data_IF_491884825338
#
_entry.id   IF_491884825338
#
_cell.length_a   1.000
_cell.length_b   1.000
_cell.length_c   1.000
_cell.angle_alpha   90.00
_cell.angle_beta   90.00
_cell.angle_gamma   90.00
#
_symmetry.space_group_name_H-M   'P 1'
#
loop_
_entity.id
_entity.type
_entity.pdbx_description
1 polymer ?
#
# COMPACT_ATOMS: atom_id res chain seq x y z
N UNK A 1 3.46 11.27 -27.10
CA UNK A 1 2.39 10.04 -26.98
C UNK A 1 1.82 11.10 -25.90
N UNK A 2 0.24 11.30 -25.62
CA UNK A 2 -0.42 11.34 -24.49
C UNK A 2 -0.10 10.52 -23.47
N UNK A 3 -0.12 11.01 -22.55
CA UNK A 3 0.19 9.65 -20.98
C UNK A 3 -1.38 9.41 -21.09
N UNK A 4 -2.05 8.03 -20.62
CA UNK A 4 -3.14 7.86 -20.66
C UNK A 4 -3.29 8.07 -18.96
N UNK A 5 -4.58 9.10 -18.53
CA UNK A 5 -4.76 9.92 -17.93
C UNK A 5 -5.51 8.90 -16.12
N UNK A 6 -5.54 7.36 -16.88
CA UNK A 6 -6.30 6.66 -15.98
C UNK A 6 -6.04 4.59 -16.48
N UNK A 7 -6.31 3.95 -15.50
CA UNK A 7 -5.93 2.89 -15.76
C UNK A 7 -7.53 1.66 -15.82
N UNK A 8 -7.75 1.18 -16.49
CA UNK A 8 -9.09 -0.11 -15.97
C UNK A 8 -8.64 -1.06 -16.09
N UNK A 9 -9.43 -1.30 -15.50
CA UNK A 9 -9.57 -2.65 -14.16
C UNK A 9 -10.98 -3.38 -14.74
N UNK A 10 -10.97 -4.92 -14.15
CA UNK A 10 -12.17 -5.60 -14.69
C UNK A 10 -13.59 -4.99 -13.90
N UNK A 11 -13.67 -4.45 -13.04
CA UNK A 11 -14.50 -4.07 -11.85
C UNK A 11 -14.59 -1.82 -11.77
N UNK A 12 -13.31 -1.74 -11.61
CA UNK A 12 -13.32 -0.40 -11.99
C UNK A 12 -12.46 0.24 -12.59
N UNK A 13 -12.38 1.67 -12.94
CA UNK A 13 -11.39 2.61 -13.14
C UNK A 13 -10.64 3.00 -12.41
N UNK A 14 -9.26 3.18 -12.57
CA UNK A 14 -8.44 3.76 -11.40
C UNK A 14 -8.09 5.77 -12.57
N UNK A 15 -8.54 6.84 -12.64
CA UNK A 15 -7.94 8.14 -13.03
C UNK A 15 -6.86 8.72 -11.75
N UNK A 16 -6.00 8.63 -12.58
CA UNK A 16 -4.46 9.42 -11.82
C UNK A 16 -3.84 10.82 -12.28
N UNK A 17 -4.58 11.58 -12.92
CA UNK A 17 -4.48 13.03 -13.41
C UNK A 17 -4.09 13.92 -12.40
N UNK A 18 -4.72 13.60 -11.31
CA UNK A 18 -4.44 14.89 -10.26
C UNK A 18 -3.18 14.52 -9.30
N UNK A 19 -3.04 12.88 -8.90
CA UNK A 19 -2.34 12.72 -8.21
C UNK A 19 -0.39 12.35 -8.81
N UNK A 20 0.30 12.71 -7.64
CA UNK A 20 1.79 12.72 -8.13
C UNK A 20 2.04 11.23 -8.58
N UNK A 21 1.68 10.22 -7.88
CA UNK A 21 1.79 8.64 -8.26
C UNK A 21 1.03 8.06 -9.15
N UNK A 22 1.36 7.57 -10.34
CA UNK A 22 0.34 6.98 -11.53
C UNK A 22 0.53 5.60 -10.89
N UNK A 23 -0.97 4.88 -11.07
CA UNK A 23 -0.78 3.36 -11.06
C UNK A 23 -0.07 2.68 -11.62
N UNK A 24 0.65 2.40 -10.13
CA UNK A 24 2.16 1.07 -10.78
C UNK A 24 2.05 0.28 -10.39
N UNK A 25 2.67 -1.49 -10.97
CA UNK A 25 2.92 -2.57 -10.11
C UNK A 25 2.93 -2.63 -8.71
N UNK A 26 3.59 -2.00 -7.80
CA UNK A 26 3.89 -2.20 -6.52
C UNK A 26 2.57 -1.86 -5.64
N UNK A 27 1.81 -0.74 -6.25
CA UNK A 27 0.44 -0.64 -5.62
C UNK A 27 -0.77 -2.09 -5.63
N UNK A 28 -0.65 -2.36 -7.37
CA UNK A 28 -1.40 -3.65 -7.89
C UNK A 28 -1.08 -4.88 -6.97
N UNK A 29 0.06 -5.15 -6.95
CA UNK A 29 0.73 -6.30 -6.14
C UNK A 29 0.60 -6.38 -4.61
N UNK A 30 0.51 -4.94 -3.72
CA UNK A 30 -0.01 -4.93 -2.54
C UNK A 30 -1.39 -5.18 -2.18
N UNK A 31 -2.16 -4.81 -3.13
CA UNK A 31 -3.44 -4.60 -3.56
C UNK A 31 -4.25 -5.74 -3.64
N UNK A 32 -3.53 -6.77 -4.45
CA UNK A 32 -3.77 -7.97 -4.83
C UNK A 32 -3.04 -9.13 -3.71
N UNK A 33 -2.32 -8.55 -2.85
CA UNK A 33 -1.57 -9.83 -2.05
C UNK A 33 -2.01 -9.35 -0.49
N UNK A 34 -2.37 -8.38 0.07
CA UNK A 34 -2.61 -8.32 1.41
C UNK A 34 -3.81 -8.97 1.66
N UNK A 35 -4.01 -9.44 3.02
CA UNK A 35 -5.25 -9.88 3.51
C UNK A 35 -5.84 -8.32 4.08
N UNK A 36 -7.34 -9.31 4.02
CA UNK A 36 -8.25 -8.07 4.48
C UNK A 36 -8.80 -8.11 5.94
N UNK A 37 -10.07 -7.84 6.42
CA UNK A 37 -10.31 -7.94 7.68
C UNK A 37 -11.80 -7.44 7.87
N UNK A 38 -12.75 -7.22 8.73
CA UNK A 38 -13.55 -6.01 8.67
C UNK A 38 -13.73 -4.94 8.78
N UNK A 39 -12.77 -4.74 8.80
CA UNK A 39 -12.37 -2.72 9.00
C UNK A 39 -10.65 -2.82 8.59
N UNK A 40 -10.34 -1.79 7.25
CA UNK A 40 -9.20 -1.70 6.95
C UNK A 40 -9.15 -0.67 6.62
N UNK A 41 -7.63 -0.20 6.78
CA UNK A 41 -7.19 1.30 6.75
C UNK A 41 -5.90 1.52 5.35
N UNK A 42 -6.59 2.15 4.44
CA UNK A 42 -5.13 2.59 3.45
C UNK A 42 -4.57 3.87 4.10
N UNK A 43 -3.31 3.91 4.07
CA UNK A 43 -2.27 4.63 4.39
C UNK A 43 -1.44 5.14 3.04
N UNK A 44 -2.17 6.58 2.87
CA UNK A 44 -1.44 7.30 1.88
C UNK A 44 -2.38 7.02 0.51
N UNK A 45 -3.37 6.66 0.46
CA UNK A 45 -4.11 5.71 -0.52
C UNK A 45 -3.95 6.87 -1.92
N UNK A 46 -3.67 8.21 -2.30
CA UNK A 46 -2.82 8.20 -3.39
C UNK A 46 -4.13 8.68 -4.37
N UNK A 47 -4.20 7.61 -5.38
CA UNK A 47 -5.23 7.70 -6.53
C UNK A 47 -6.32 6.30 -5.90
N UNK A 48 -6.33 5.91 -4.78
CA UNK A 48 -7.37 5.13 -4.16
C UNK A 48 -7.00 3.71 -5.04
N UNK A 49 -6.55 3.22 -5.86
CA UNK A 49 -5.99 1.93 -6.43
C UNK A 49 -5.93 0.64 -5.14
N UNK A 50 -5.28 0.60 -4.22
CA UNK A 50 -4.84 0.25 -3.03
C UNK A 50 -6.55 -0.27 -2.63
N UNK A 51 -7.28 1.15 -2.01
CA UNK A 51 -8.23 0.89 -1.97
C UNK A 51 -9.62 0.10 -2.18
N UNK A 52 -9.50 0.32 -3.63
CA UNK A 52 -10.45 -0.42 -4.54
C UNK A 52 -10.23 -1.40 -4.99
N UNK A 53 -9.23 -1.98 -4.91
CA UNK A 53 -8.88 -3.33 -4.88
C UNK A 53 -9.15 -4.45 -3.53
N UNK A 54 -8.76 -3.69 -2.36
CA UNK A 54 -9.24 -3.94 -0.92
C UNK A 54 -10.81 -4.18 -0.86
N UNK A 55 -11.72 -3.16 -1.34
CA UNK A 55 -12.82 -2.82 -1.83
C UNK A 55 -13.49 -4.47 -2.24
N UNK A 56 -13.13 -4.36 -3.50
CA UNK A 56 -13.37 -5.48 -4.88
C UNK A 56 -12.94 -7.30 -3.76
N UNK A 57 -11.63 -7.16 -3.19
CA UNK A 57 -11.96 -8.12 -2.57
C UNK A 57 -12.21 -8.55 -1.36
N UNK A 58 -12.51 -7.96 -0.34
CA UNK A 58 -13.52 -7.89 0.90
C UNK A 58 -14.95 -7.27 0.79
N UNK A 59 -15.76 -7.80 0.39
CA UNK A 59 -17.50 -7.08 0.01
C UNK A 59 -17.94 -6.94 1.55
N UNK A 60 -17.42 -7.62 2.53
CA UNK A 60 -18.09 -7.37 3.82
C UNK A 60 -17.35 -6.03 4.48
N UNK A 61 -16.42 -5.60 4.09
CA UNK A 61 -15.51 -4.55 5.06
C UNK A 61 -15.77 -2.99 4.97
N UNK A 62 -15.85 -2.51 6.08
CA UNK A 62 -15.58 -1.40 5.95
C UNK A 62 -14.13 -0.77 5.53
N UNK A 63 -13.61 0.15 4.65
CA UNK A 63 -12.95 0.73 4.29
C UNK A 63 -12.65 1.96 4.57
N UNK A 64 -11.42 2.16 5.14
CA UNK A 64 -11.02 3.82 5.13
C UNK A 64 -9.48 4.39 4.96
N UNK A 65 -9.79 4.92 4.06
CA UNK A 65 -8.54 5.38 2.84
C UNK A 65 -8.23 7.07 3.67
N UNK A 66 -6.73 7.25 3.43
CA UNK A 66 -6.49 8.75 4.38
C UNK A 66 -5.20 9.12 3.36
N UNK A 67 -5.03 10.36 2.81
CA UNK A 67 -3.84 10.66 2.47
C UNK A 67 -3.83 12.21 3.07
N UNK A 68 -2.75 12.70 3.47
CA UNK A 68 -2.10 14.13 3.39
C UNK A 68 -2.59 15.03 2.37
N UNK A 69 -2.56 14.53 1.21
CA UNK A 69 -2.07 15.52 -0.26
C UNK A 69 -3.36 15.58 -0.41
N UNK A 70 -3.63 17.12 -0.78
CA UNK A 70 -4.92 17.36 -1.65
C UNK A 70 -5.61 16.44 -2.37
N UNK A 71 -4.78 16.71 -3.69
CA UNK A 71 -4.99 16.31 -4.65
C UNK A 71 -5.20 14.62 -5.13
N UNK A 72 -4.13 14.09 -4.11
CA UNK A 72 -4.48 12.42 -3.85
C UNK A 72 -5.83 12.19 -3.11
N UNK A 73 -6.22 13.02 -2.20
CA UNK A 73 -7.47 12.64 -1.59
C UNK A 73 -8.33 13.08 -2.29
N UNK A 74 -8.82 13.93 -3.43
CA UNK A 74 -9.53 14.32 -4.16
C UNK A 74 -9.96 13.66 -5.73
N UNK A 75 -8.35 12.75 -6.04
CA UNK A 75 -8.65 12.02 -6.92
C UNK A 75 -9.19 10.55 -6.78
N UNK A 76 -8.87 9.88 -5.14
CA UNK A 76 -9.51 8.91 -4.07
C UNK A 76 -11.03 9.45 -4.75
N UNK A 77 -11.55 10.52 -3.68
CA UNK A 77 -13.05 10.54 -3.78
C UNK A 77 -13.89 10.28 -5.04
N UNK A 78 -13.15 10.76 -5.92
CA UNK A 78 -13.43 11.30 -7.66
C UNK A 78 -13.51 9.48 -7.90
N UNK A 79 -12.56 8.77 -7.47
CA UNK A 79 -12.47 7.58 -8.05
C UNK A 79 -13.14 6.54 -7.39
N UNK A 80 -13.18 6.67 -6.09
CA UNK A 80 -14.13 5.61 -5.54
C UNK A 80 -15.80 6.40 -5.59
N UNK A 81 -16.25 7.45 -5.48
CA UNK A 81 -17.80 7.76 -6.45
C UNK A 81 -18.36 6.85 -7.19
N UNK A 82 -17.24 7.01 -8.30
CA UNK A 82 -17.47 6.16 -10.05
C UNK A 82 -17.01 4.48 -9.94
N UNK A 83 -17.03 4.07 -8.19
CA UNK A 83 -17.11 2.75 -8.42
C UNK A 83 -18.34 2.23 -7.74
N UNK A 84 -18.86 1.10 -8.00
CA UNK A 84 -19.71 0.06 -6.97
C UNK A 84 -19.41 -0.13 -5.58
N UNK A 85 -18.62 0.49 -5.18
CA UNK A 85 -17.51 -0.02 -3.57
C UNK A 85 -17.85 1.52 -2.82
N UNK A 86 -18.43 2.63 -3.04
CA UNK A 86 -18.50 4.03 -2.75
C UNK A 86 -18.97 3.80 -1.13
N UNK A 87 -20.29 2.98 -0.90
CA UNK A 87 -20.91 3.36 -0.02
C UNK A 87 -20.00 2.51 1.40
N UNK A 88 -19.37 1.43 1.32
CA UNK A 88 -18.26 0.99 2.14
C UNK A 88 -16.83 1.72 2.33
N UNK A 89 -16.48 2.65 1.77
CA UNK A 89 -15.41 3.49 1.70
C UNK A 89 -15.61 5.04 2.14
N UNK A 90 -14.98 5.00 3.24
CA UNK A 90 -14.84 6.55 3.99
C UNK A 90 -13.47 7.06 3.61
N UNK A 91 -13.49 8.29 3.49
CA UNK A 91 -11.95 8.85 2.93
C UNK A 91 -11.73 10.13 3.42
N UNK A 92 -10.91 10.35 4.37
CA UNK A 92 -9.77 11.35 4.94
C UNK A 92 -8.64 12.51 4.49
N UNK A 93 -9.03 13.52 4.43
CA UNK A 93 -7.54 13.83 3.91
C UNK A 93 -6.55 14.80 5.45
N UNK A 94 -5.75 13.81 5.98
CA UNK A 94 -5.12 14.01 7.03
C UNK A 94 -4.08 12.71 6.98
N UNK A 95 -3.08 13.16 8.07
CA UNK A 95 -1.69 12.78 8.24
C UNK A 95 -2.09 11.35 9.05
N UNK A 96 -1.22 10.48 8.67
CA UNK A 96 -1.37 9.23 10.26
C UNK A 96 -1.55 9.42 11.17
N UNK A 97 -0.77 10.01 11.62
CA UNK A 97 -0.25 10.62 13.02
C UNK A 97 -1.33 11.55 13.47
N UNK A 98 -1.75 12.50 13.01
CA UNK A 98 -3.06 13.10 13.49
C UNK A 98 -4.17 12.37 13.42
N UNK A 99 -4.29 11.28 12.61
CA UNK A 99 -5.55 10.34 12.01
C UNK A 99 -5.55 9.36 13.30
N UNK A 100 -4.40 8.91 13.96
CA UNK A 100 -4.16 7.78 14.85
C UNK A 100 -4.29 8.51 16.40
N UNK A 101 -3.80 9.73 16.41
CA UNK A 101 -4.05 10.70 18.07
C UNK A 101 -5.62 10.95 17.77
N UNK A 102 -6.45 11.63 17.09
CA UNK A 102 -7.64 11.88 17.09
C UNK A 102 -8.43 10.31 17.46
N UNK A 103 -8.25 9.29 16.47
CA UNK A 103 -9.05 8.27 16.05
C UNK A 103 -8.66 7.19 18.25
N UNK A 104 -7.92 7.64 18.69
CA UNK A 104 -7.78 7.07 20.42
C UNK A 104 -8.64 7.81 21.17
N UNK A 105 -9.07 9.11 20.33
CA UNK A 105 -9.69 9.83 21.63
C UNK A 105 -11.49 9.54 21.29
N UNK A 106 -12.01 9.40 20.02
CA UNK A 106 -13.38 9.08 19.48
C UNK A 106 -13.88 8.08 19.68
N UNK A 107 -13.42 6.59 19.53
CA UNK A 107 -14.22 5.63 19.11
C UNK A 107 -13.29 4.41 19.15
N UNK A 108 -12.23 4.15 19.69
CA UNK A 108 -11.76 3.06 19.95
C UNK A 108 -11.42 1.57 18.74
N UNK A 109 -12.35 2.05 17.61
CA UNK A 109 -12.49 0.91 16.76
C UNK A 109 -11.22 0.61 15.90
N UNK A 110 -10.43 -0.24 16.45
CA UNK A 110 -8.98 -1.01 15.28
C UNK A 110 -9.40 -1.13 14.32
N UNK A 111 -8.11 -1.73 13.61
CA UNK A 111 -8.31 -2.22 12.39
C UNK A 111 -8.18 -3.45 12.18
N UNK A 112 -8.49 -4.40 11.11
CA UNK A 112 -8.05 -5.82 11.22
C UNK A 112 -6.90 -6.24 10.09
N UNK A 113 -6.94 -4.94 9.07
CA UNK A 113 -5.85 -4.93 8.01
C UNK A 113 -5.70 -3.43 8.04
N UNK A 114 -4.30 -3.42 7.58
CA UNK A 114 -3.56 -1.73 7.19
C UNK A 114 -2.59 -2.62 6.11
N UNK A 115 -2.66 -1.24 4.85
CA UNK A 115 -2.26 -1.49 4.15
C UNK A 115 -0.93 0.10 3.98
N UNK A 116 -0.42 0.16 3.06
CA UNK A 116 0.36 0.88 2.86
C UNK A 116 1.65 0.99 1.95
N UNK A 117 1.15 1.94 0.38
CA UNK A 117 2.60 1.78 -0.01
C UNK A 117 3.43 3.23 -0.20
N UNK A 118 4.20 3.09 1.26
CA UNK A 118 4.49 4.53 1.31
C UNK A 118 5.56 5.44 0.49
N UNK A 119 5.79 6.51 0.26
CA UNK A 119 6.81 7.19 -0.40
C UNK A 119 8.02 6.86 -0.23
N UNK A 120 9.09 6.18 -1.41
CA UNK A 120 10.11 5.80 -0.78
C UNK A 120 11.19 6.77 -2.10
N UNK A 121 11.04 7.67 -1.34
CA UNK A 121 12.80 8.64 -1.95
C UNK A 121 13.86 8.01 -2.05
N UNK A 122 14.34 7.52 -2.61
CA UNK A 122 15.78 7.08 -3.01
C UNK A 122 16.69 8.11 -3.36
N UNK A 123 17.38 8.20 -2.08
CA UNK A 123 18.62 9.18 -2.09
C UNK A 123 19.21 9.47 -3.45
N UNK A 124 18.75 9.75 -4.56
CA UNK A 124 19.38 10.25 -5.47
C UNK A 124 19.65 11.62 -5.22
N UNK A 125 21.37 11.16 -4.80
CA UNK A 125 22.16 12.16 -4.80
C UNK A 125 21.68 13.60 -4.21
N UNK A 126 22.11 14.29 -3.30
CA UNK A 126 21.62 15.85 -2.85
C UNK A 126 21.92 16.76 -4.36
N UNK A 127 20.56 16.95 -4.35
CA UNK A 127 20.19 18.02 -5.20
C UNK A 127 20.65 19.43 -4.53
N UNK A 128 21.70 20.46 -5.20
CA UNK A 128 22.32 21.53 -4.18
C UNK A 128 21.08 22.27 -3.98
N UNK A 129 19.75 22.07 -4.38
CA UNK A 129 18.45 23.31 -4.10
C UNK A 129 18.29 22.93 -2.82
N UNK A 130 18.39 23.24 -1.36
CA UNK A 130 18.15 22.90 -0.11
C UNK A 130 16.24 23.21 0.21
N UNK A 131 15.67 24.28 -1.00
CA UNK A 131 14.47 24.31 -0.79
C UNK A 131 13.23 23.05 -1.24
N UNK A 132 13.80 22.44 -2.47
CA UNK A 132 13.39 21.59 -2.73
C UNK A 132 13.58 19.92 -2.02
N UNK A 133 14.69 20.11 -1.60
CA UNK A 133 15.35 19.19 0.00
C UNK A 133 14.04 19.31 1.08
N UNK A 134 13.90 20.16 1.81
CA UNK A 134 13.05 20.33 2.86
C UNK A 134 11.21 20.01 2.07
N UNK A 135 10.99 20.53 1.08
CA UNK A 135 10.01 20.35 1.08
C UNK A 135 9.66 19.04 0.37
N UNK A 136 10.86 18.17 -0.13
CA UNK A 136 10.58 16.87 0.21
C UNK A 136 10.55 15.70 1.16
N UNK A 137 11.78 16.42 2.57
CA UNK A 137 11.29 16.03 3.71
C UNK A 137 10.13 15.92 4.24
N UNK A 138 9.50 16.90 4.33
CA UNK A 138 7.75 17.14 4.85
C UNK A 138 7.22 16.17 4.21
N UNK A 139 7.20 15.87 3.04
CA UNK A 139 6.43 14.67 1.99
C UNK A 139 6.64 12.80 2.47
N UNK A 140 7.97 13.11 3.01
CA UNK A 140 8.24 11.60 3.78
C UNK A 140 7.72 11.24 4.87
N UNK A 141 6.80 10.13 5.09
CA UNK A 141 6.30 9.33 6.46
C UNK A 141 7.49 8.93 7.11
N UNK A 142 8.24 9.28 8.51
CA UNK A 142 9.12 8.61 8.91
C UNK A 142 9.05 7.12 9.49
N UNK A 143 9.43 6.12 9.17
CA UNK A 143 9.28 4.76 9.57
C UNK A 143 8.83 4.83 10.98
N UNK A 144 9.50 5.22 12.16
CA UNK A 144 8.82 5.04 13.09
C UNK A 144 7.44 5.89 13.64
N UNK A 145 7.31 6.75 12.87
CA UNK A 145 5.90 7.42 12.64
C UNK A 145 4.37 6.83 11.88
N UNK A 146 5.05 5.93 11.02
CA UNK A 146 4.30 5.06 10.52
C UNK A 146 3.86 3.82 11.56
N UNK A 147 5.08 3.14 11.80
CA UNK A 147 4.70 2.11 12.66
C UNK A 147 4.26 2.51 14.00
N UNK A 148 4.21 3.66 14.81
CA UNK A 148 4.12 4.10 15.81
C UNK A 148 2.34 4.49 15.46
N UNK A 149 1.85 4.63 14.58
CA UNK A 149 0.47 4.79 14.16
C UNK A 149 -0.23 3.13 13.57
N UNK A 150 0.10 2.60 13.45
CA UNK A 150 -0.16 1.03 13.34
C UNK A 150 -0.15 0.46 14.34
N UNK A 151 0.78 0.50 15.08
CA UNK A 151 0.61 -0.10 16.53
C UNK A 151 -0.77 0.05 17.38
N UNK A 152 -0.87 1.78 17.17
CA UNK A 152 -1.92 1.98 17.71
C UNK A 152 -2.92 1.99 17.46
N UNK A 153 -3.43 1.80 16.05
CA UNK A 153 -4.43 1.91 15.21
C UNK A 153 -5.01 0.35 14.69
N UNK A 154 -4.07 -0.69 15.09
CA UNK A 154 -4.04 -2.20 14.66
C UNK A 154 -4.97 -3.13 15.82
N UNK A 155 -5.72 -3.64 15.42
CA UNK A 155 -6.57 -4.87 16.41
C UNK A 155 -5.26 -5.85 16.68
N UNK A 156 -4.76 -6.65 17.86
CA UNK A 156 -4.24 -7.68 18.73
C UNK A 156 -3.70 -8.68 17.56
N UNK A 157 -5.10 -9.60 16.53
CA UNK A 157 -4.75 -9.93 15.72
C UNK A 157 -4.67 -9.76 14.02
N UNK A 158 -4.94 -7.87 13.85
CA UNK A 158 -4.53 -7.30 12.73
C UNK A 158 -3.37 -7.80 12.30
N UNK A 159 -3.24 -7.37 10.70
CA UNK A 159 -2.12 -7.66 9.77
C UNK A 159 -1.69 -6.08 9.52
N UNK A 160 -0.71 -5.76 9.12
CA UNK A 160 0.02 -4.51 8.46
C UNK A 160 0.51 -4.80 7.51
N UNK A 161 0.27 -4.39 6.06
CA UNK A 161 0.84 -4.91 4.55
C UNK A 161 1.27 -3.62 4.32
N UNK A 162 2.81 -4.36 3.58
CA UNK A 162 3.42 -3.04 2.78
C UNK A 162 4.41 -3.50 1.69
N UNK A 163 4.74 -2.68 0.64
CA UNK A 163 5.58 -3.16 -0.53
C UNK A 163 6.56 -1.88 0.02
N UNK A 164 7.86 -2.43 -0.22
CA UNK A 164 8.93 -1.47 0.35
C UNK A 164 10.23 -2.26 -1.02
N UNK A 165 10.76 -0.97 -1.28
CA UNK A 165 12.57 -1.44 -2.17
C UNK A 165 13.18 -2.42 -1.21
N UNK A 166 14.41 -3.13 -1.77
CA UNK A 166 14.75 -4.10 -0.70
C UNK A 166 15.93 -3.75 0.09
N UNK A 167 16.50 -2.35 -0.36
CA UNK A 167 17.23 -2.03 0.04
C UNK A 167 16.73 -1.71 1.72
N UNK A 168 15.64 -1.08 2.02
CA UNK A 168 15.00 -0.20 3.17
C UNK A 168 14.52 -1.70 4.11
N UNK A 169 14.77 -2.88 3.32
CA UNK A 169 14.16 -4.45 4.40
C UNK A 169 14.66 -4.19 5.54
N UNK A 170 16.03 -3.97 6.11
CA UNK A 170 16.74 -4.06 7.31
C UNK A 170 16.64 -2.95 8.11
N UNK A 171 16.28 -1.78 8.28
CA UNK A 171 15.54 -0.29 8.58
C UNK A 171 13.85 -0.34 8.87
N UNK A 172 13.21 -1.36 7.73
CA UNK A 172 11.77 -1.52 8.34
C UNK A 172 11.41 -2.66 9.34
N UNK A 173 12.78 -3.82 9.43
CA UNK A 173 12.40 -4.87 10.21
C UNK A 173 12.93 -4.31 11.80
N UNK A 174 13.89 -3.48 11.78
CA UNK A 174 14.23 -2.57 12.81
C UNK A 174 13.36 -1.82 13.51
N UNK A 175 12.76 -0.71 12.74
CA UNK A 175 11.47 -0.19 13.66
C UNK A 175 9.76 -1.06 13.64
N UNK A 176 9.92 -1.94 12.83
CA UNK A 176 8.63 -2.93 13.72
C UNK A 176 8.77 -3.78 14.28
N UNK A 177 10.02 -4.00 14.76
CA UNK A 177 10.41 -4.66 16.91
C UNK A 177 10.32 -3.37 17.61
N UNK A 178 10.96 -2.41 16.96
CA UNK A 178 10.84 -1.41 18.08
C UNK A 178 9.70 -1.11 18.80
N UNK A 179 8.20 -1.29 17.94
CA UNK A 179 6.80 -1.02 17.78
C UNK A 179 6.30 -2.61 18.31
N UNK A 180 7.09 -3.50 18.55
CA UNK A 180 6.44 -4.69 18.81
C UNK A 180 5.36 -5.81 18.19
N UNK A 181 5.72 -5.75 16.51
CA UNK A 181 5.69 -5.55 15.47
C UNK A 181 6.57 -6.88 14.96
N UNK A 182 5.81 -8.32 14.67
CA UNK A 182 6.65 -9.32 14.26
C UNK A 182 5.94 -9.61 12.57
N UNK A 183 7.51 -9.71 12.00
CA UNK A 183 7.67 -10.06 10.79
C UNK A 183 6.95 -11.61 10.62
N UNK A 184 5.87 -11.74 9.85
CA UNK A 184 5.07 -12.56 9.87
C UNK A 184 4.80 -13.41 8.36
N UNK A 185 5.15 -12.72 7.44
CA UNK A 185 4.54 -12.90 5.93
C UNK A 185 6.04 -12.10 4.82
N UNK A 186 7.01 -12.72 4.20
CA UNK A 186 7.68 -12.31 3.58
C UNK A 186 8.01 -12.81 1.99
N UNK A 187 7.65 -11.75 0.78
CA UNK A 187 7.39 -11.87 -0.28
C UNK A 187 8.58 -11.34 -1.43
N UNK A 188 9.44 -11.65 -1.39
CA UNK A 188 10.66 -11.06 -2.50
C UNK A 188 10.24 -11.11 -3.78
N UNK A 189 10.21 -10.07 -4.57
CA UNK A 189 10.05 -9.60 -5.74
C UNK A 189 11.04 -9.48 -6.85
N UNK A 190 11.54 -10.43 -7.67
CA UNK A 190 12.31 -10.04 -8.97
C UNK A 190 11.28 -9.88 -10.01
N UNK A 191 11.94 -8.78 -11.04
CA UNK A 191 11.50 -8.52 -12.72
C UNK A 191 11.58 -9.67 -13.16
N UNK A 192 12.65 -10.63 -13.29
CA UNK A 192 13.45 -12.06 -13.83
C UNK A 192 13.53 -12.60 -12.83
N UNK A 193 13.88 -14.19 -12.85
CA UNK A 193 14.49 -15.20 -12.68
C UNK A 193 16.40 -14.72 -12.05
N UNK A 194 16.22 -14.23 -13.52
CA UNK A 194 17.80 -13.70 -13.14
C UNK A 194 18.23 -12.43 -12.77
N UNK A 195 17.59 -12.10 -12.31
CA UNK A 195 17.82 -10.54 -11.28
C UNK A 195 17.74 -10.61 -9.84
N UNK A 196 18.25 -10.17 -8.59
CA UNK A 196 18.00 -9.32 -7.82
C UNK A 196 16.88 -9.10 -7.60
N UNK A 197 16.39 -9.95 -6.20
CA UNK A 197 14.68 -8.91 -5.87
C UNK A 197 14.68 -7.51 -5.33
N UNK A 198 13.60 -6.78 -5.83
CA UNK A 198 14.00 -5.24 -5.81
C UNK A 198 12.93 -4.53 -5.04
N UNK A 199 12.02 -5.53 -4.96
CA UNK A 199 10.80 -5.35 -4.04
C UNK A 199 10.79 -6.76 -2.73
N UNK A 200 10.06 -5.60 -1.92
CA UNK A 200 9.28 -7.13 -0.69
C UNK A 200 8.20 -6.71 -0.28
N UNK A 201 7.21 -7.43 -0.48
CA UNK A 201 5.67 -7.52 0.31
C UNK A 201 6.09 -8.06 1.59
N UNK A 202 5.38 -6.92 2.37
CA UNK A 202 5.93 -7.56 3.94
C UNK A 202 4.62 -7.85 4.93
N UNK A 203 4.67 -8.61 5.51
CA UNK A 203 3.10 -8.38 6.20
C UNK A 203 3.50 -8.21 7.84
N UNK A 204 3.08 -7.69 8.98
CA UNK A 204 3.55 -7.84 10.24
C UNK A 204 2.41 -7.74 11.51
N UNK A 205 2.18 -8.57 12.28
CA UNK A 205 1.45 -8.55 13.08
C UNK A 205 1.83 -8.20 14.54
N UNK A 206 0.98 -8.22 15.93
CA UNK A 206 1.69 -8.33 16.75
C UNK A 206 1.89 -9.50 17.72
N UNK A 207 0.99 -10.34 17.29
CA UNK A 207 2.17 -11.67 17.16
C UNK A 207 2.86 -12.25 16.96
N UNK A 208 3.73 -12.86 17.88
CA UNK A 208 4.62 -14.02 16.47
C UNK A 208 3.98 -14.79 15.92
N UNK A 209 4.89 -14.82 14.51
CA UNK A 209 3.76 -16.02 13.69
C UNK A 209 4.11 -17.74 14.15
N UNK A 210 2.99 -18.96 14.23
CA UNK A 210 3.66 -19.76 14.28
C UNK A 210 4.16 -20.86 13.29
N UNK A 211 4.11 -19.76 11.82
CA UNK A 211 5.23 -20.64 10.49
C UNK A 211 5.14 -19.09 10.03
N UNK A 212 6.47 -18.97 9.74
CA UNK A 212 7.01 -17.38 8.96
C UNK A 212 6.44 -18.42 7.69
N UNK A 213 6.04 -17.27 6.63
CA UNK A 213 5.52 -17.28 5.26
C UNK A 213 6.62 -16.51 4.39
N UNK A 214 7.74 -17.26 3.69
CA UNK A 214 8.48 -16.33 2.94
C UNK A 214 8.56 -17.61 1.35
N UNK A 215 8.58 -16.61 0.96
CA UNK A 215 8.50 -16.49 -0.81
C UNK A 215 9.52 -15.64 -1.66
N UNK A 216 9.86 -16.28 -2.61
CA UNK A 216 10.90 -15.59 -3.27
C UNK A 216 9.68 -15.88 -5.05
N UNK A 217 9.29 -14.71 -5.55
CA UNK A 217 8.25 -14.50 -7.06
C UNK A 217 8.93 -13.65 -7.80
N UNK A 218 8.79 -14.50 -9.30
CA UNK A 218 8.91 -13.53 -10.22
C UNK A 218 7.69 -12.91 -11.13
N UNK A 219 7.96 -11.57 -11.24
CA UNK A 219 6.76 -11.12 -12.16
C UNK A 219 6.68 -11.23 -13.59
N UNK A 220 7.96 -11.66 -14.33
CA UNK A 220 8.49 -12.24 -15.63
C UNK A 220 8.96 -13.13 -15.66
N UNK A 221 8.01 -14.28 -16.81
CA UNK A 221 8.92 -15.58 -17.02
C UNK A 221 10.21 -14.89 -17.60
N UNK A 222 10.86 -15.99 -18.28
CA UNK A 222 12.16 -16.41 -19.79
C UNK A 222 11.79 -15.58 -20.77
N UNK A 223 10.38 -15.26 -21.30
CA UNK A 223 9.81 -14.62 -22.71
C UNK A 223 9.65 -13.49 -22.19
N UNK A 224 9.76 -12.93 -20.65
CA UNK A 224 9.27 -11.32 -21.08
C UNK A 224 7.99 -11.31 -20.67
N UNK A 225 7.00 -12.38 -20.27
CA UNK A 225 5.37 -12.48 -20.23
C UNK A 225 4.87 -12.62 -18.75
N UNK A 226 3.93 -12.17 -18.08
CA UNK A 226 3.85 -12.47 -17.03
C UNK A 226 3.79 -13.62 -16.36
N UNK A 227 4.60 -14.18 -15.49
CA UNK A 227 4.59 -15.37 -14.42
C UNK A 227 3.31 -16.11 -13.85
N UNK A 228 2.84 -17.18 -14.02
CA UNK A 228 1.82 -17.78 -13.51
C UNK A 228 1.35 -17.31 -12.25
N UNK A 229 2.64 -16.86 -11.23
CA UNK A 229 2.67 -16.28 -9.84
C UNK A 229 1.83 -14.98 -10.39
N UNK A 230 2.44 -14.06 -10.68
CA UNK A 230 1.92 -12.57 -11.21
C UNK A 230 0.47 -12.78 -11.63
N UNK A 231 -0.26 -13.54 -12.94
CA UNK A 231 -1.31 -14.03 -13.42
C UNK A 231 -2.59 -14.29 -12.38
N UNK A 232 -2.12 -15.02 -11.55
CA UNK A 232 -2.89 -15.97 -10.90
C UNK A 232 -3.28 -14.18 -9.27
N UNK A 233 -2.16 -13.92 -8.87
CA UNK A 233 -2.14 -13.29 -7.94
C UNK A 233 -3.27 -11.70 -8.74
N UNK A 234 -3.39 -11.87 -9.77
CA UNK A 234 -3.58 -10.10 -10.40
C UNK A 234 -4.78 -10.56 -11.26
N UNK A 235 -5.41 -12.07 -11.36
CA UNK A 235 -6.30 -12.24 -12.46
C UNK A 235 -7.67 -11.80 -12.34
N UNK A 236 -8.16 -11.53 -11.26
CA UNK A 236 -9.33 -11.11 -10.46
C UNK A 236 -9.21 -9.46 -11.19
N UNK A 237 -8.33 -8.87 -11.55
CA UNK A 237 -7.89 -7.44 -11.40
C UNK A 237 -7.86 -7.33 -13.36
N UNK A 238 -6.97 -7.40 -13.53
CA UNK A 238 -6.35 -6.79 -15.04
C UNK A 238 -7.51 -7.70 -15.81
N UNK A 239 -7.46 -6.72 -17.48
CA UNK A 239 -8.43 -6.96 -18.51
C UNK A 239 -7.84 -7.99 -19.33
N UNK A 240 -8.56 -9.04 -19.60
CA UNK A 240 -8.06 -10.34 -20.14
C UNK A 240 -6.94 -9.95 -21.54
N UNK A 241 -5.68 -10.53 -21.68
CA UNK A 241 -5.23 -10.11 -22.47
C UNK A 241 -5.88 -10.67 -24.06
N UNK A 242 -6.22 -10.10 -24.60
CA UNK A 242 -6.87 -10.26 -26.48
C UNK A 242 -5.90 -10.78 -27.13
#
# INVERSE_FOLDING_TARGET
>A
MTSNNYFAFKRFIVYHDKCGMKVGTDGVLLGAWANGGKRILDIGCGSGLITLMMAQRFPESEIIAIDIDKDAFQQTIENVARSEFAERISIFQTSIQRFATQYEAENNKKYDSIVCNPPFFVNSLKSPDSKRSAARHAKTLPFAELFAAVEKTMTDKGEFSVIIPTDYLGVFKAEASLHGLFLNRKYSLKTTAKKAAKRQLLSFSKQPPLKFDESEQTLLDNEGKKSEWYKGLTRDFYLDEK
#
